data_IF_883773827606
#
_entry.id   IF_883773827606
#
_cell.length_a   1.000
_cell.length_b   1.000
_cell.length_c   1.000
_cell.angle_alpha   90.00
_cell.angle_beta   90.00
_cell.angle_gamma   90.00
#
_symmetry.space_group_name_H-M   'P 1'
#
loop_
_entity.id
_entity.type
_entity.pdbx_description
1 polymer ?
#
# COMPACT_ATOMS: atom_id res chain seq x y z
N UNK A 1 3.74 15.24 10.59
CA UNK A 1 3.13 14.26 10.08
C UNK A 1 3.73 13.60 8.95
N UNK A 2 4.47 12.36 9.74
CA UNK A 2 5.00 11.59 8.68
C UNK A 2 3.94 10.90 7.28
N UNK A 3 3.85 11.47 5.71
CA UNK A 3 3.43 10.55 4.95
C UNK A 3 4.13 10.04 3.86
N UNK A 4 3.51 9.08 3.53
CA UNK A 4 3.78 8.62 1.87
C UNK A 4 3.25 8.21 1.32
N UNK A 5 4.02 8.31 0.03
CA UNK A 5 2.40 7.68 -1.07
C UNK A 5 3.20 6.53 -2.10
N UNK A 6 2.32 5.66 -1.96
CA UNK A 6 1.91 4.29 -2.76
C UNK A 6 1.19 4.27 -3.79
N UNK A 7 2.28 3.76 -5.08
CA UNK A 7 1.53 3.21 -6.34
C UNK A 7 0.67 1.79 -5.42
N UNK A 8 -0.80 1.75 -5.90
CA UNK A 8 -1.30 0.45 -5.97
C UNK A 8 -2.65 0.63 -7.31
N UNK A 9 -2.60 -0.98 -7.75
CA UNK A 9 -3.46 -1.59 -8.51
C UNK A 9 -4.92 -0.73 -8.81
N UNK A 10 -6.15 -0.63 -9.54
CA UNK A 10 -7.48 0.29 -9.33
C UNK A 10 -7.77 -0.76 -8.71
N UNK A 11 -7.69 -2.04 -8.60
CA UNK A 11 -8.49 -3.52 -8.14
C UNK A 11 -7.99 -3.17 -6.71
N UNK A 12 -7.13 -2.76 -5.90
CA UNK A 12 -6.76 -3.01 -4.62
C UNK A 12 -7.20 -1.80 -3.79
N UNK A 13 -6.95 -0.39 -4.39
CA UNK A 13 -7.41 0.92 -4.43
C UNK A 13 -9.11 1.39 -4.31
N UNK A 14 -9.72 0.35 -4.68
CA UNK A 14 -10.99 0.31 -4.96
C UNK A 14 -11.21 -0.24 -3.51
N UNK A 15 -10.88 -1.93 -2.82
CA UNK A 15 -11.02 -2.45 -1.87
C UNK A 15 -10.73 -1.86 -0.70
N UNK A 16 -9.47 -0.84 -0.93
CA UNK A 16 -9.17 -0.22 0.24
C UNK A 16 -10.10 1.32 0.48
N UNK A 17 -10.69 1.90 -0.70
CA UNK A 17 -11.44 2.66 -0.40
C UNK A 17 -12.79 2.43 0.10
N UNK A 18 -13.33 1.33 -0.44
CA UNK A 18 -15.00 0.96 0.08
C UNK A 18 -14.48 0.34 1.33
N UNK A 19 -13.17 0.36 2.18
CA UNK A 19 -12.90 -0.68 3.29
C UNK A 19 -12.94 -2.07 3.65
N UNK A 20 -12.96 -2.69 2.56
CA UNK A 20 -12.99 -4.01 2.37
C UNK A 20 -11.48 -5.00 2.87
N UNK A 21 -10.73 -3.99 2.28
CA UNK A 21 -8.79 -3.94 2.57
C UNK A 21 -8.30 -3.73 3.39
N UNK A 22 -7.72 -4.45 4.32
CA UNK A 22 -7.31 -3.32 6.23
C UNK A 22 -6.04 -3.77 5.87
N UNK A 23 -5.38 -4.56 4.95
CA UNK A 23 -3.61 -4.37 4.81
C UNK A 23 -3.29 -4.50 3.91
N UNK A 24 -1.92 -3.03 3.73
CA UNK A 24 -1.64 -3.02 2.92
C UNK A 24 -0.01 -3.83 2.64
N UNK A 25 0.03 -4.69 2.50
CA UNK A 25 1.38 -5.97 2.06
C UNK A 25 2.59 -5.28 1.35
N UNK A 26 3.28 -5.28 2.11
CA UNK A 26 5.07 -4.81 1.13
C UNK A 26 5.94 -5.47 1.68
N UNK A 27 6.88 -6.54 0.83
CA UNK A 27 8.21 -6.53 1.09
C UNK A 27 9.27 -6.06 1.62
N UNK A 28 8.98 -5.17 1.99
CA UNK A 28 10.03 -3.84 2.61
C UNK A 28 9.04 -2.66 2.72
N UNK A 29 9.43 -2.14 4.52
CA UNK A 29 8.83 -0.95 4.88
C UNK A 29 9.35 0.37 4.30
N UNK A 30 8.42 1.14 4.65
CA UNK A 30 9.30 2.64 5.34
C UNK A 30 10.64 2.55 6.00
N UNK A 31 11.60 3.20 6.02
CA UNK A 31 12.92 3.32 7.10
C UNK A 31 12.39 4.09 8.74
N UNK A 32 11.27 5.14 8.16
CA UNK A 32 10.49 6.05 9.31
C UNK A 32 8.69 5.70 9.41
N UNK A 33 8.56 5.75 10.78
CA UNK A 33 7.17 6.24 11.39
C UNK A 33 6.09 6.38 10.13
N UNK A 34 5.45 5.71 9.60
CA UNK A 34 3.92 5.98 8.66
C UNK A 34 3.06 6.09 9.85
N UNK A 35 2.46 7.32 9.49
CA UNK A 35 1.06 8.02 9.82
C UNK A 35 0.03 7.99 8.96
N UNK A 36 0.28 8.21 7.65
CA UNK A 36 -0.55 7.95 6.68
C UNK A 36 0.18 7.85 5.11
N UNK A 37 -0.85 7.27 4.47
CA UNK A 37 -0.19 6.73 2.94
C UNK A 37 -1.59 7.53 2.12
N UNK A 38 -1.03 8.20 1.20
CA UNK A 38 -1.95 8.92 -0.42
C UNK A 38 -1.37 7.06 -0.96
N UNK A 39 -3.02 7.18 -1.38
CA UNK A 39 -2.88 6.33 -2.53
C UNK A 39 -3.02 6.70 -3.78
N UNK A 40 -1.96 6.58 -4.60
CA UNK A 40 -1.62 6.79 -6.31
C UNK A 40 -2.39 5.51 -6.66
N UNK A 41 -3.34 5.57 -7.34
CA UNK A 41 -4.25 4.80 -8.19
C UNK A 41 -3.33 4.63 -9.45
N UNK A 42 -2.77 3.50 -9.86
CA UNK A 42 -1.73 3.18 -11.22
C UNK A 42 -2.66 3.33 -12.58
N UNK A 43 -1.97 3.14 -13.39
CA UNK A 43 -3.25 3.09 -15.04
C UNK A 43 -4.38 1.96 -14.93
N UNK A 44 -5.46 2.74 -15.22
CA UNK A 44 -5.70 3.75 -16.21
C UNK A 44 -5.81 5.34 -15.56
N UNK A 45 -6.40 5.23 -14.00
CA UNK A 45 -6.32 6.35 -13.38
C UNK A 45 -5.39 7.92 -13.25
N UNK A 46 -4.20 6.55 -12.94
CA UNK A 46 -2.94 7.36 -13.22
C UNK A 46 -3.07 8.94 -11.85
N UNK A 47 -3.97 9.11 -10.69
CA UNK A 47 -4.08 10.22 -9.59
C UNK A 47 -3.54 9.88 -8.66
N UNK A 48 -3.99 10.48 -7.71
CA UNK A 48 -3.97 10.12 -6.28
C UNK A 48 -5.29 10.22 -5.76
N UNK A 49 -5.98 9.02 -5.45
CA UNK A 49 -7.28 9.12 -5.19
C UNK A 49 -8.06 9.53 -3.57
N UNK A 50 -7.40 9.17 -3.05
CA UNK A 50 -7.29 9.57 -1.21
C UNK A 50 -6.14 9.11 -0.75
N UNK A 51 -6.17 9.37 0.86
CA UNK A 51 -5.25 8.98 1.71
C UNK A 51 -5.96 7.94 3.10
N UNK A 52 -5.19 6.79 3.35
CA UNK A 52 -5.23 6.42 4.65
C UNK A 52 -4.45 6.19 5.71
N UNK A 53 -4.86 6.42 6.82
CA UNK A 53 -4.05 6.30 8.10
C UNK A 53 -3.59 4.62 8.81
N UNK A 54 -2.11 5.20 9.11
CA UNK A 54 -1.77 3.27 9.54
C UNK A 54 -2.03 3.83 10.58
N UNK A 55 -2.41 2.33 11.45
CA UNK A 55 -2.35 2.41 12.75
C UNK A 55 -1.84 1.62 13.22
N UNK A 56 -1.05 0.60 12.71
CA UNK A 56 0.25 0.20 12.69
C UNK A 56 0.96 -0.94 11.77
N UNK A 57 1.96 -1.44 12.05
CA UNK A 57 2.93 -2.61 11.34
C UNK A 57 2.98 -3.74 11.82
N UNK A 58 2.49 -5.03 11.06
CA UNK A 58 3.10 -6.50 11.35
C UNK A 58 4.32 -6.96 10.55
N UNK A 59 5.20 -7.74 11.00
CA UNK A 59 5.88 -7.94 10.69
C UNK A 59 6.54 -9.32 11.03
N UNK A 60 5.78 -10.60 10.24
CA UNK A 60 6.24 -12.13 10.98
C UNK A 60 6.20 -12.80 9.54
N UNK A 61 6.37 -14.12 9.51
CA UNK A 61 6.48 -14.94 8.13
C UNK A 61 5.22 -14.76 7.51
N UNK A 62 5.52 -15.35 6.08
CA UNK A 62 4.22 -15.44 5.18
C UNK A 62 3.41 -15.80 5.63
N UNK A 63 3.76 -17.32 6.24
CA UNK A 63 2.61 -18.04 6.43
C UNK A 63 1.41 -17.52 7.88
N UNK A 64 2.64 -16.49 8.74
CA UNK A 64 1.66 -16.48 9.69
C UNK A 64 0.63 -15.15 9.30
N UNK A 65 1.28 -14.31 8.51
CA UNK A 65 0.73 -13.27 7.92
C UNK A 65 -0.30 -13.36 7.70
N UNK A 66 -0.48 -14.47 6.63
CA UNK A 66 -1.47 -15.18 5.88
C UNK A 66 -2.76 -15.59 6.54
N UNK A 67 -2.59 -16.45 7.33
CA UNK A 67 -3.04 -16.90 8.79
C UNK A 67 -4.35 -15.70 9.66
N UNK A 68 -3.15 -14.31 9.77
CA UNK A 68 -3.69 -13.64 10.41
C UNK A 68 -4.76 -12.58 9.77
N UNK A 69 -4.39 -12.25 8.36
CA UNK A 69 -5.20 -11.19 7.82
C UNK A 69 -5.82 -11.72 6.37
N UNK A 70 -5.97 -12.70 6.51
CA UNK A 70 -6.44 -13.52 4.81
C UNK A 70 -8.09 -13.23 5.13
N UNK A 71 -8.47 -12.92 6.27
CA UNK A 71 -10.12 -12.26 6.04
C UNK A 71 -10.44 -10.89 5.29
N UNK A 72 -9.51 -10.10 5.54
CA UNK A 72 -9.45 -9.03 4.92
C UNK A 72 -7.91 -8.43 3.99
N UNK A 73 -7.63 -9.08 3.47
CA UNK A 73 -6.22 -8.98 2.44
C UNK A 73 -6.85 -8.81 1.74
N UNK A 74 -8.15 -9.32 0.90
CA UNK A 74 -8.43 -8.70 -0.44
C UNK A 74 -7.58 -8.78 -1.62
N UNK A 75 -6.75 -9.66 -1.45
CA UNK A 75 -5.60 -10.06 -2.15
C UNK A 75 -6.23 -12.04 -2.18
N UNK A 76 -6.13 -13.13 -3.33
CA UNK A 76 -5.73 -14.33 -3.46
C UNK A 76 -4.67 -14.94 -2.33
N UNK A 77 -4.57 -16.45 -1.99
CA UNK A 77 -3.65 -17.02 -0.93
C UNK A 77 -2.52 -17.29 -2.65
N UNK A 78 -2.92 -17.22 -3.36
CA UNK A 78 -2.21 -17.59 -4.53
C UNK A 78 -1.29 -16.30 -5.01
N UNK A 79 -1.96 -15.27 -4.88
CA UNK A 79 -1.46 -13.94 -5.23
C UNK A 79 -0.41 -13.41 -3.86
N UNK A 80 -0.56 -13.67 -2.93
CA UNK A 80 -0.10 -13.33 -1.77
C UNK A 80 1.10 -14.37 -1.51
N UNK A 81 1.43 -15.53 -1.96
CA UNK A 81 2.29 -16.59 -1.26
C UNK A 81 3.15 -16.15 -2.60
N UNK A 82 2.65 -16.07 -3.71
CA UNK A 82 3.57 -15.80 -5.04
C UNK A 82 4.27 -14.45 -4.75
N UNK A 83 3.86 -13.48 -4.27
CA UNK A 83 3.93 -11.87 -3.70
C UNK A 83 5.37 -12.42 -2.61
N UNK A 84 5.03 -13.23 -1.62
CA UNK A 84 6.59 -13.42 -0.83
C UNK A 84 7.27 -14.35 -0.65
N UNK A 85 7.20 -14.95 -1.87
CA UNK A 85 7.54 -15.72 -2.59
C UNK A 85 9.58 -15.95 -2.07
N UNK A 86 10.07 -16.33 -1.69
CA UNK A 86 11.78 -16.57 -1.63
C UNK A 86 11.88 -15.64 -0.13
N UNK A 87 10.76 -14.97 0.44
CA UNK A 87 10.86 -14.01 1.44
C UNK A 87 10.55 -14.50 3.45
N UNK A 88 11.77 -14.42 3.82
CA UNK A 88 11.81 -14.61 5.49
C UNK A 88 10.52 -14.13 6.26
N UNK A 89 10.38 -12.70 6.10
CA UNK A 89 9.78 -11.74 6.67
C UNK A 89 8.48 -11.07 5.65
N UNK A 90 7.13 -11.57 5.52
CA UNK A 90 6.01 -10.34 5.09
C UNK A 90 6.00 -9.26 5.96
N UNK A 91 5.53 -8.23 5.62
CA UNK A 91 5.27 -7.09 6.53
C UNK A 91 3.65 -6.60 5.61
N UNK A 92 3.14 -5.62 6.72
CA UNK A 92 1.98 -4.90 6.67
C UNK A 92 1.73 -3.66 7.13
N UNK A 93 1.43 -2.97 6.47
CA UNK A 93 0.39 -1.87 6.85
C UNK A 93 -0.77 -2.36 7.81
N UNK A 94 -1.31 -1.94 8.80
CA UNK A 94 -2.53 -1.91 9.35
C UNK A 94 -3.51 -1.05 8.59
N UNK A 95 -4.33 -0.59 7.79
CA UNK A 95 -5.21 0.37 7.56
C UNK A 95 -6.74 0.53 8.08
N UNK A 96 -6.21 2.17 8.74
CA UNK A 96 -7.29 2.87 9.31
C UNK A 96 -8.47 3.13 8.73
N UNK A 97 -8.72 4.54 9.18
CA UNK A 97 -9.34 5.62 8.52
C UNK A 97 -9.16 5.89 7.48
N UNK A 98 -10.24 5.15 6.16
CA UNK A 98 -9.75 5.96 4.76
C UNK A 98 -10.46 7.23 4.57
N UNK A 99 -10.10 8.11 3.47
CA UNK A 99 -9.99 9.73 2.95
C UNK A 99 -10.54 9.85 1.51
N UNK A 100 -11.55 8.90 0.99
CA UNK A 100 -11.44 8.94 -0.33
C UNK A 100 -11.41 11.13 -1.07
N UNK A 101 -10.63 11.45 -2.16
CA UNK A 101 -10.92 12.44 -2.32
C UNK A 101 -12.00 12.43 -3.30
N UNK A 102 -12.87 13.87 -3.58
CA UNK A 102 -13.63 13.71 -3.97
C UNK A 102 -13.57 14.03 -6.00
N UNK A 103 -12.60 14.82 -6.07
CA UNK A 103 -11.36 14.86 -7.09
C UNK A 103 -10.21 14.08 -7.02
N UNK A 104 -9.77 13.29 -7.66
CA UNK A 104 -8.80 12.44 -7.61
C UNK A 104 -7.40 13.60 -8.08
N UNK A 105 -6.41 13.74 -8.32
CA UNK A 105 -5.16 14.81 -8.27
C UNK A 105 -4.29 14.36 -8.61
N UNK A 106 -3.68 14.94 -9.42
CA UNK A 106 -2.48 15.04 -10.47
C UNK A 106 -0.86 14.91 -9.18
N UNK A 107 -0.38 13.84 -9.75
CA UNK A 107 1.04 14.29 -8.61
C UNK A 107 1.43 15.69 -8.87
N UNK A 108 1.56 16.20 -9.84
CA UNK A 108 2.24 17.67 -10.43
C UNK A 108 1.44 18.43 -8.91
N UNK A 109 0.37 18.35 -8.88
CA UNK A 109 -0.50 19.00 -7.88
C UNK A 109 -0.46 18.73 -6.05
N UNK A 110 0.11 17.85 -6.06
CA UNK A 110 0.93 17.33 -4.84
C UNK A 110 2.47 17.20 -4.57
N UNK A 111 2.94 18.35 -5.30
CA UNK A 111 4.44 18.65 -5.54
C UNK A 111 5.19 17.68 -5.86
N UNK A 112 4.96 16.49 -6.85
CA UNK A 112 5.48 15.15 -7.04
C UNK A 112 5.26 15.26 -8.32
N UNK A 113 6.79 15.22 -9.09
CA UNK A 113 7.35 15.82 -10.92
C UNK A 113 7.40 14.27 -10.82
N UNK A 114 7.48 13.13 -10.33
CA UNK A 114 7.32 11.46 -11.20
C UNK A 114 6.37 10.80 -10.62
N UNK A 115 6.01 9.80 -11.26
CA UNK A 115 5.44 8.43 -10.70
C UNK A 115 5.91 8.05 -9.58
N UNK A 116 5.49 7.46 -8.66
CA UNK A 116 6.13 6.50 -7.81
C UNK A 116 6.41 5.16 -8.46
N UNK A 117 7.03 4.32 -8.49
CA UNK A 117 7.20 3.07 -9.43
C UNK A 117 6.08 2.41 -9.22
N UNK A 118 5.61 1.56 -10.24
CA UNK A 118 4.65 0.61 -9.83
C UNK A 118 5.75 -0.62 -9.07
N UNK A 119 5.61 -0.82 -8.16
CA UNK A 119 6.61 -1.53 -6.75
C UNK A 119 5.89 -2.97 -7.41
N UNK A 120 6.00 -4.12 -8.28
CA UNK A 120 6.13 -5.22 -7.93
C UNK A 120 6.83 -6.44 -8.85
N UNK A 121 7.84 -7.31 -8.71
CA UNK A 121 8.61 -7.73 -7.75
C UNK A 121 9.94 -7.41 -8.11
N UNK A 122 10.91 -6.48 -8.97
CA UNK A 122 12.34 -6.38 -9.31
C UNK A 122 12.79 -5.23 -8.49
N UNK A 123 13.49 -5.13 -7.51
CA UNK A 123 14.84 -4.63 -6.77
C UNK A 123 14.84 -3.20 -6.34
N UNK A 124 14.20 -3.11 -4.81
CA UNK A 124 15.31 -2.10 -4.11
C UNK A 124 14.90 -0.58 -4.60
N UNK A 125 14.40 0.23 -3.88
CA UNK A 125 14.75 1.44 -3.54
C UNK A 125 13.75 2.45 -2.39
N UNK A 126 14.06 3.06 -1.08
CA UNK A 126 13.25 3.96 -0.31
C UNK A 126 12.51 5.37 -1.52
N UNK A 127 10.98 4.90 -1.28
CA UNK A 127 10.26 6.31 -1.69
C UNK A 127 10.05 7.55 -0.86
N UNK A 128 10.23 8.67 -0.86
CA UNK A 128 10.26 10.04 -1.07
C UNK A 128 9.15 10.06 0.63
N UNK A 129 9.70 10.36 1.52
CA UNK A 129 8.94 11.40 2.66
C UNK A 129 9.02 12.57 2.02
N UNK A 130 7.62 12.69 2.69
CA UNK A 130 7.00 14.33 2.84
C UNK A 130 7.41 14.57 4.24
#
# INVERSE_FOLDING_TARGET
MSKIILSIRPEYTKRILDGDKKYEYRRVLAKKDVKTILIYCTHPLMKVVGEVEVEGVISTSPCDMWNRTRDKAGISDKDFFKYFDGVKNANAYILGKVKQYKKPKQLVSIGIKIAPPPIFPIYKIDFIIF
#
